data_IF_754262498585
#
_entry.id   IF_754262498585
#
_cell.length_a   1.000
_cell.length_b   1.000
_cell.length_c   1.000
_cell.angle_alpha   90.00
_cell.angle_beta   90.00
_cell.angle_gamma   90.00
#
_symmetry.space_group_name_H-M   'P 1'
#
loop_
_entity.id
_entity.type
_entity.pdbx_description
1 polymer ?
#
# COMPACT_ATOMS: atom_id res chain seq x y z
N UNK A 1 2.23 -21.27 -33.60
CA UNK A 1 2.53 -21.95 -32.40
C UNK A 1 3.28 -20.51 -31.68
N UNK A 2 4.36 -20.10 -32.04
CA UNK A 2 5.27 -19.46 -30.77
C UNK A 2 4.56 -18.23 -30.27
N UNK A 3 3.90 -17.41 -31.52
CA UNK A 3 3.34 -15.79 -31.46
C UNK A 3 1.63 -16.48 -30.61
N UNK A 4 1.20 -17.24 -30.99
CA UNK A 4 -0.09 -17.43 -30.36
C UNK A 4 0.16 -17.78 -28.90
N UNK A 5 1.01 -18.75 -28.40
CA UNK A 5 1.27 -19.05 -27.35
C UNK A 5 1.91 -17.85 -26.20
N UNK A 6 2.71 -17.13 -26.85
CA UNK A 6 2.96 -15.67 -26.38
C UNK A 6 1.75 -15.03 -25.76
N UNK A 7 0.90 -14.44 -27.39
CA UNK A 7 -0.35 -14.04 -26.79
C UNK A 7 -1.06 -14.69 -25.75
N UNK A 8 -0.94 -16.03 -25.43
CA UNK A 8 -1.94 -16.63 -24.64
C UNK A 8 -1.45 -15.92 -23.61
N UNK A 9 0.15 -16.55 -23.17
CA UNK A 9 0.54 -15.48 -22.09
C UNK A 9 0.39 -14.46 -21.35
N UNK A 10 0.64 -13.67 -22.54
CA UNK A 10 0.50 -12.04 -22.09
C UNK A 10 -1.25 -11.56 -21.75
N UNK A 11 -1.95 -12.41 -22.52
CA UNK A 11 -3.48 -12.18 -21.87
C UNK A 11 -3.74 -12.85 -21.18
N UNK A 12 -3.62 -13.98 -20.59
CA UNK A 12 -3.40 -14.53 -18.86
C UNK A 12 -3.11 -13.08 -17.70
N UNK A 13 -1.88 -12.64 -18.32
CA UNK A 13 -1.00 -11.94 -17.32
C UNK A 13 -1.87 -10.60 -17.29
N UNK A 14 -2.51 -10.04 -18.61
CA UNK A 14 -3.14 -8.84 -18.30
C UNK A 14 -4.24 -8.85 -17.59
N UNK A 15 -5.09 -10.26 -17.79
CA UNK A 15 -6.16 -11.13 -17.01
C UNK A 15 -6.36 -10.70 -15.35
N UNK A 16 -5.22 -11.24 -15.04
CA UNK A 16 -4.56 -11.20 -13.76
C UNK A 16 -4.16 -9.62 -13.16
N UNK A 17 -3.46 -8.97 -13.77
CA UNK A 17 -3.53 -7.46 -13.52
C UNK A 17 -4.60 -7.06 -13.29
N UNK A 18 -5.88 -6.90 -14.24
CA UNK A 18 -7.16 -6.28 -14.70
C UNK A 18 -8.00 -6.88 -12.86
N UNK A 19 -8.20 -7.98 -12.67
CA UNK A 19 -8.45 -8.55 -11.62
C UNK A 19 -7.70 -8.30 -10.51
N UNK A 20 -7.09 -8.09 -10.12
CA UNK A 20 -5.86 -7.55 -9.23
C UNK A 20 -7.17 -6.25 -9.22
N UNK A 21 -6.65 -5.16 -10.45
CA UNK A 21 -6.89 -3.93 -10.01
C UNK A 21 -8.06 -3.32 -9.54
N UNK A 22 -9.51 -4.22 -10.52
CA UNK A 22 -10.62 -4.19 -10.20
C UNK A 22 -11.18 -4.66 -8.67
N UNK A 23 -10.52 -5.63 -7.70
CA UNK A 23 -10.56 -5.62 -6.28
C UNK A 23 -9.74 -5.10 -5.41
N UNK A 24 -8.72 -3.78 -6.38
CA UNK A 24 -8.45 -2.61 -5.34
C UNK A 24 -9.36 -1.80 -5.41
N UNK A 25 -9.69 -1.06 -6.55
CA UNK A 25 -11.09 -0.56 -6.57
C UNK A 25 -12.31 -1.03 -5.79
N UNK A 26 -12.57 -2.05 -5.42
CA UNK A 26 -13.95 -2.71 -4.82
C UNK A 26 -13.40 -2.25 -3.04
N UNK A 27 -12.16 -2.54 -2.79
CA UNK A 27 -11.91 -2.49 -1.79
C UNK A 27 -11.87 -1.51 -1.15
N UNK A 28 -11.28 -0.14 -2.22
CA UNK A 28 -11.29 1.43 -1.98
C UNK A 28 -12.52 1.96 -1.81
N UNK A 29 -13.82 1.60 -2.30
CA UNK A 29 -14.62 2.00 -2.40
C UNK A 29 -15.44 1.22 -1.06
N UNK A 30 -15.10 0.20 -0.61
CA UNK A 30 -15.71 -0.19 0.71
C UNK A 30 -14.82 0.84 2.00
N UNK A 31 -13.60 0.83 1.64
CA UNK A 31 -13.26 1.60 3.06
C UNK A 31 -13.88 2.93 2.74
N UNK A 32 -14.47 3.90 2.36
CA UNK A 32 -14.84 4.48 2.37
C UNK A 32 -16.17 4.39 3.25
N UNK A 33 -16.85 3.54 3.45
CA UNK A 33 -17.75 3.36 4.98
C UNK A 33 -17.48 3.20 6.00
N UNK A 34 -15.81 3.40 6.55
CA UNK A 34 -15.45 3.65 7.44
C UNK A 34 -15.66 3.82 8.34
N UNK A 35 -16.24 5.51 8.01
CA UNK A 35 -16.41 6.81 9.06
C UNK A 35 -17.54 7.16 8.74
N UNK A 36 -18.04 7.70 9.99
CA UNK A 36 -19.49 7.65 10.38
C UNK A 36 -19.56 8.40 9.23
N UNK A 37 -18.88 9.10 8.98
CA UNK A 37 -19.68 10.81 7.80
C UNK A 37 -19.54 10.34 6.69
N UNK A 38 -18.90 9.19 6.21
CA UNK A 38 -18.85 8.86 4.88
C UNK A 38 -20.16 7.64 4.87
N UNK A 39 -20.51 7.17 5.95
CA UNK A 39 -21.24 5.71 6.06
C UNK A 39 -23.01 6.34 5.60
N UNK A 40 -23.13 7.81 6.12
CA UNK A 40 -24.48 9.04 5.88
C UNK A 40 -24.72 9.09 3.92
N UNK A 41 -22.88 8.95 3.38
CA UNK A 41 -23.26 9.59 1.87
C UNK A 41 -22.45 8.04 1.11
N UNK A 42 -23.06 7.24 2.07
CA UNK A 42 -22.84 6.00 1.10
C UNK A 42 -23.58 5.51 0.06
N UNK A 43 -24.57 5.95 0.03
CA UNK A 43 -26.09 6.03 -0.71
C UNK A 43 -25.51 6.27 -2.34
N UNK A 44 -25.31 7.61 -1.93
CA UNK A 44 -25.30 8.65 -2.95
C UNK A 44 -23.40 8.23 -3.69
N UNK A 45 -22.40 7.82 -2.77
CA UNK A 45 -21.15 7.17 -3.73
C UNK A 45 -21.66 6.22 -3.96
N UNK A 46 -22.80 5.08 -3.77
CA UNK A 46 -22.50 4.35 -4.62
C UNK A 46 -23.87 4.03 -5.79
N UNK A 47 -24.51 5.35 -5.96
CA UNK A 47 -24.91 5.79 -7.18
C UNK A 47 -24.38 5.77 -8.00
N UNK A 48 -23.58 7.02 -7.74
CA UNK A 48 -22.33 7.34 -8.98
C UNK A 48 -21.48 5.80 -9.28
N UNK A 49 -20.62 5.06 -8.35
CA UNK A 49 -19.69 4.23 -8.60
C UNK A 49 -19.67 3.04 -9.29
N UNK A 50 -21.31 2.43 -8.90
CA UNK A 50 -21.72 1.12 -9.13
C UNK A 50 -21.53 1.18 -10.76
N UNK A 51 -22.63 1.99 -11.10
CA UNK A 51 -22.26 2.00 -13.01
C UNK A 51 -21.25 2.17 -13.43
N UNK A 52 -20.47 3.02 -13.07
CA UNK A 52 -18.42 2.60 -13.60
C UNK A 52 -18.29 1.59 -13.59
N UNK A 53 -18.56 1.15 -11.97
CA UNK A 53 -17.80 -0.13 -12.25
C UNK A 53 -18.56 -1.43 -12.76
N UNK A 54 -19.97 -1.55 -12.83
CA UNK A 54 -20.18 -2.69 -13.32
C UNK A 54 -19.81 -2.64 -15.27
N UNK A 55 -19.19 -1.89 -15.79
CA UNK A 55 -18.53 -1.36 -16.89
C UNK A 55 -17.35 -1.94 -17.13
N UNK A 56 -16.72 -2.28 -15.85
CA UNK A 56 -15.41 -2.26 -15.94
C UNK A 56 -15.34 -4.25 -15.71
N UNK A 57 -14.65 -4.71 -16.63
CA UNK A 57 -14.33 -6.24 -16.99
C UNK A 57 -13.48 -6.47 -17.03
N UNK A 58 -12.63 -7.95 -16.24
CA UNK A 58 -11.40 -8.60 -16.42
C UNK A 58 -10.71 -8.65 -17.60
N UNK A 59 -12.21 -9.24 -18.57
CA UNK A 59 -11.28 -9.43 -20.29
C UNK A 59 -11.03 -8.42 -21.06
N UNK A 60 -9.94 -8.62 -21.74
CA UNK A 60 -9.33 -8.05 -22.20
C UNK A 60 -10.08 -7.56 -24.08
N UNK A 61 -10.51 -6.72 -24.29
CA UNK A 61 -11.07 -6.48 -26.09
C UNK A 61 -9.78 -6.45 -26.61
N UNK A 62 -8.85 -6.44 -26.33
CA UNK A 62 -6.61 -6.42 -27.15
C UNK A 62 -6.68 -7.82 -27.64
N UNK A 63 -7.39 -8.23 -28.90
CA UNK A 63 -6.52 -9.26 -29.81
C UNK A 63 -5.42 -8.88 -30.10
N UNK A 64 -4.32 -10.24 -31.06
CA UNK A 64 -3.37 -9.86 -31.65
C UNK A 64 -3.46 -9.43 -32.72
N UNK A 65 -4.43 -9.20 -33.27
CA UNK A 65 -4.97 -8.00 -34.97
C UNK A 65 -5.29 -7.01 -34.25
N UNK A 66 -5.29 -5.95 -33.34
CA UNK A 66 -4.99 -5.26 -32.70
C UNK A 66 -3.82 -4.85 -32.30
N UNK A 67 -3.09 -5.56 -31.91
CA UNK A 67 -1.45 -4.87 -32.01
C UNK A 67 -0.60 -5.07 -33.30
N UNK A 68 -1.05 -5.92 -33.91
CA UNK A 68 -0.29 -6.39 -35.71
C UNK A 68 -1.27 -4.62 -36.25
N UNK A 69 -2.09 -4.11 -36.26
CA UNK A 69 -2.82 -3.25 -36.65
C UNK A 69 -2.18 -2.00 -36.24
N UNK A 70 -1.71 -1.63 -34.79
CA UNK A 70 -1.74 -0.57 -34.39
C UNK A 70 -0.29 0.11 -35.52
N UNK A 71 -0.31 1.38 -35.77
CA UNK A 71 0.38 1.74 -36.54
C UNK A 71 1.68 3.33 -35.48
N UNK A 72 1.17 3.12 -34.43
CA UNK A 72 1.43 4.10 -33.09
C UNK A 72 1.71 3.63 -31.90
N UNK A 73 3.06 3.66 -31.24
CA UNK A 73 3.54 3.45 -31.12
C UNK A 73 2.70 4.25 -29.07
N UNK A 74 1.63 3.31 -28.80
CA UNK A 74 1.01 3.80 -27.18
C UNK A 74 2.14 3.49 -25.73
N UNK A 75 3.27 2.68 -25.97
CA UNK A 75 3.93 2.16 -24.85
C UNK A 75 4.19 2.98 -24.07
N UNK A 76 4.51 4.46 -24.64
CA UNK A 76 4.55 5.99 -23.45
C UNK A 76 4.11 5.61 -22.00
N UNK A 77 4.75 5.01 -21.30
CA UNK A 77 4.55 5.86 -20.13
C UNK A 77 4.30 6.74 -19.84
N UNK A 78 3.31 7.51 -19.67
CA UNK A 78 2.98 8.69 -18.95
C UNK A 78 3.27 8.99 -17.76
N UNK A 79 4.29 9.74 -16.93
CA UNK A 79 3.96 9.16 -15.26
C UNK A 79 2.85 9.58 -14.72
N UNK A 80 2.39 9.08 -13.90
CA UNK A 80 0.76 9.12 -13.35
C UNK A 80 0.66 10.41 -12.79
N UNK A 81 2.11 11.21 -12.24
CA UNK A 81 1.97 12.13 -12.14
C UNK A 81 2.13 13.63 -12.70
N UNK A 82 2.42 13.25 -14.34
CA UNK A 82 2.22 14.37 -15.44
C UNK A 82 1.21 15.10 -15.14
N UNK A 83 1.68 16.05 -15.76
CA UNK A 83 0.56 17.18 -16.17
C UNK A 83 -0.42 16.75 -16.66
N UNK A 84 -0.35 16.29 -17.99
CA UNK A 84 -1.28 15.54 -18.35
C UNK A 84 -2.52 15.02 -17.58
N UNK A 85 -2.09 13.81 -16.97
CA UNK A 85 -2.52 12.93 -15.86
C UNK A 85 -3.66 13.84 -14.61
N UNK A 86 -2.21 14.85 -14.29
CA UNK A 86 -2.97 15.27 -13.07
C UNK A 86 -3.91 16.43 -13.43
N UNK A 87 -4.13 16.83 -14.52
CA UNK A 87 -5.24 18.20 -15.27
C UNK A 87 -6.85 17.49 -14.98
N UNK A 88 -6.97 15.71 -15.45
CA UNK A 88 -7.92 15.61 -15.30
C UNK A 88 -8.51 14.73 -13.41
N UNK A 89 -7.59 14.86 -12.77
CA UNK A 89 -7.43 14.92 -11.33
C UNK A 89 -7.21 15.87 -10.14
N UNK A 90 -7.46 16.97 -11.27
CA UNK A 90 -7.30 18.38 -10.18
C UNK A 90 -8.49 18.26 -9.25
N UNK A 91 -8.79 18.55 -8.34
CA UNK A 91 -9.78 18.64 -7.14
C UNK A 91 -9.25 19.69 -6.05
N UNK A 92 -10.09 20.68 -5.89
CA UNK A 92 -10.06 21.37 -4.37
C UNK A 92 -8.69 20.85 -3.38
N UNK A 93 -8.94 19.48 -3.25
CA UNK A 93 -8.62 18.46 -1.68
C UNK A 93 -6.73 18.60 -2.64
N UNK A 94 -6.95 17.98 -3.85
CA UNK A 94 -5.33 18.15 -4.30
C UNK A 94 -4.41 19.08 -4.72
N UNK A 95 -5.35 20.59 -4.46
CA UNK A 95 -4.21 21.88 -4.69
C UNK A 95 -3.77 22.24 -2.94
N UNK A 96 -4.58 21.43 -1.64
CA UNK A 96 -4.03 21.98 -0.17
C UNK A 96 -2.26 21.64 -0.63
N UNK A 97 -2.03 22.54 0.26
CA UNK A 97 -0.43 22.68 0.63
C UNK A 97 -0.11 21.97 1.61
N UNK A 98 -0.17 20.76 2.06
CA UNK A 98 0.27 20.35 3.33
C UNK A 98 1.33 21.05 3.89
N UNK A 99 1.04 21.72 5.25
CA UNK A 99 1.44 22.62 6.10
C UNK A 99 2.76 21.87 6.66
N UNK A 100 3.59 22.60 7.30
CA UNK A 100 4.52 22.47 7.88
C UNK A 100 4.39 20.53 8.44
N UNK A 101 5.17 19.24 7.88
CA UNK A 101 4.94 18.39 8.64
C UNK A 101 5.38 17.69 9.77
N UNK A 102 5.00 17.72 10.98
CA UNK A 102 6.13 17.04 12.01
C UNK A 102 6.81 15.81 11.73
N UNK A 103 7.94 15.71 12.16
CA UNK A 103 8.93 14.48 11.75
C UNK A 103 8.25 13.32 12.23
N UNK A 104 8.37 12.23 11.44
CA UNK A 104 7.30 11.15 11.54
C UNK A 104 7.99 9.92 12.15
N UNK A 105 9.55 10.17 12.54
CA UNK A 105 10.48 9.25 13.20
C UNK A 105 11.39 10.01 13.93
N UNK A 106 12.15 9.20 14.52
CA UNK A 106 13.66 9.51 15.00
C UNK A 106 14.51 9.24 13.91
N UNK A 107 15.05 10.58 13.64
CA UNK A 107 16.24 10.38 12.54
C UNK A 107 17.11 9.75 12.90
N UNK A 108 17.65 8.37 12.40
CA UNK A 108 18.69 7.18 12.90
C UNK A 108 19.40 7.75 13.66
N UNK A 109 20.50 8.94 13.03
CA UNK A 109 21.53 9.16 13.92
C UNK A 109 21.33 10.09 15.12
N UNK A 110 19.82 10.03 15.57
CA UNK A 110 19.29 10.53 16.85
C UNK A 110 18.45 9.93 17.71
N UNK A 111 18.50 8.55 17.60
CA UNK A 111 18.47 7.07 17.75
C UNK A 111 20.17 6.87 18.50
N UNK A 112 20.13 6.73 19.66
CA UNK A 112 21.29 6.14 20.82
C UNK A 112 21.05 4.65 20.81
N UNK A 113 21.53 4.07 20.44
CA UNK A 113 21.39 2.60 20.43
C UNK A 113 21.37 1.52 21.72
N UNK A 114 20.33 1.10 22.38
CA UNK A 114 20.68 1.02 23.84
C UNK A 114 21.86 -0.23 24.16
N UNK A 115 22.67 0.22 24.77
CA UNK A 115 24.04 -0.40 25.17
C UNK A 115 23.57 -1.63 25.74
N UNK A 116 24.19 -3.31 25.03
CA UNK A 116 23.96 -4.23 24.95
C UNK A 116 24.68 -4.45 26.65
N UNK A 117 24.03 -4.98 27.62
CA UNK A 117 24.57 -5.24 28.98
C UNK A 117 25.22 -6.98 28.32
N UNK A 118 26.62 -6.67 28.48
CA UNK A 118 27.60 -8.04 28.72
C UNK A 118 26.97 -8.80 30.37
N UNK A 119 27.17 -9.87 30.00
CA UNK A 119 26.99 -10.95 31.31
C UNK A 119 28.49 -11.66 30.92
N UNK A 120 29.06 -11.45 32.58
CA UNK A 120 30.20 -12.50 32.08
C UNK A 120 29.67 -13.81 31.90
N UNK A 121 30.22 -14.49 31.14
CA UNK A 121 30.22 -16.07 30.99
C UNK A 121 30.99 -16.41 32.62
N UNK A 122 29.97 -16.92 33.34
CA UNK A 122 30.43 -17.62 34.43
C UNK A 122 31.42 -19.26 34.26
N UNK A 123 32.79 -18.85 34.79
CA UNK A 123 33.68 -20.06 34.59
C UNK A 123 33.10 -20.49 35.83
N UNK A 124 33.41 -21.91 35.87
CA UNK A 124 33.24 -22.43 37.51
C UNK A 124 31.96 -23.77 37.23
N UNK A 125 32.48 -24.88 37.61
CA UNK A 125 30.63 -25.76 38.31
C UNK A 125 30.97 -25.73 39.69
N UNK A 126 29.85 -26.85 40.12
CA UNK A 126 29.98 -26.71 41.61
C UNK A 126 29.28 -26.24 42.55
N UNK A 127 28.13 -26.99 42.80
CA UNK A 127 27.81 -26.55 44.30
C UNK A 127 27.15 -25.46 44.45
N UNK A 128 25.70 -25.72 45.34
CA UNK A 128 25.60 -24.65 46.70
C UNK A 128 23.84 -23.79 46.59
N UNK A 129 23.52 -24.33 47.85
CA UNK A 129 21.76 -24.30 47.68
C UNK A 129 21.69 -22.43 48.33
N UNK A 130 20.58 -21.53 47.74
CA UNK A 130 19.61 -20.81 48.50
C UNK A 130 20.16 -19.62 49.07
N UNK A 131 19.88 -18.45 48.56
CA UNK A 131 18.86 -18.03 49.75
C UNK A 131 17.92 -17.03 48.67
N UNK A 132 16.57 -16.85 49.35
CA UNK A 132 15.47 -16.32 48.81
C UNK A 132 16.21 -14.24 49.27
N UNK A 133 15.94 -13.73 48.46
CA UNK A 133 15.06 -12.19 49.40
C UNK A 133 14.65 -11.35 47.48
N UNK A 134 13.24 -11.36 47.53
CA UNK A 134 13.15 -9.61 48.35
C UNK A 134 13.41 -8.55 47.45
N UNK A 135 13.04 -8.31 46.32
CA UNK A 135 12.77 -6.84 45.77
C UNK A 135 11.96 -5.57 46.07
N UNK A 136 12.38 -4.81 46.89
CA UNK A 136 12.05 -3.36 47.55
C UNK A 136 11.88 -2.88 46.40
N UNK A 137 10.77 -2.26 46.53
CA UNK A 137 9.85 -0.64 45.89
C UNK A 137 11.00 0.41 46.06
N UNK A 138 10.38 1.61 45.35
CA UNK A 138 10.59 2.76 45.27
C UNK A 138 11.69 3.52 44.56
N UNK A 139 11.64 4.37 43.66
CA UNK A 139 10.79 5.40 43.88
C UNK A 139 11.39 6.56 42.72
N UNK A 140 9.99 7.57 41.71
CA UNK A 140 10.49 7.85 40.69
C UNK A 140 11.05 9.69 41.51
N UNK A 141 11.96 10.29 41.19
CA UNK A 141 12.16 11.50 41.32
C UNK A 141 11.97 12.65 40.36
N UNK A 142 11.12 13.66 40.46
CA UNK A 142 10.62 14.71 40.72
C UNK A 142 11.43 15.59 39.21
#
# INVERSE_FOLDING_TARGET
MALESLSGSLADQYYCRRCLLLKRLDLTISAFHWSDRAKAQGKAMKAVLMPIREVLSPESDVCIAHVLAARADLSRLVPATSKAARQGTSCAINKVLMGEMPDRGGRPNELEAPMPSWQSRREDGGGGKASRQRWGRKKKKK
#
